data_IF_234790089163
#
_entry.id   IF_234790089163
#
_cell.length_a   1.000
_cell.length_b   1.000
_cell.length_c   1.000
_cell.angle_alpha   90.00
_cell.angle_beta   90.00
_cell.angle_gamma   90.00
#
_symmetry.space_group_name_H-M   'P 1'
#
loop_
_entity.id
_entity.type
_entity.pdbx_description
1 polymer ?
#
# COMPACT_ATOMS: atom_id res chain seq x y z
N UNK A 1 14.26 1.90 10.38
CA UNK A 1 14.04 0.28 9.34
C UNK A 1 15.14 0.53 8.77
N UNK A 2 16.08 -0.60 7.92
CA UNK A 2 16.60 -0.56 6.26
C UNK A 2 15.70 -0.42 5.55
N UNK A 3 16.09 -0.05 4.07
CA UNK A 3 15.45 0.15 3.26
C UNK A 3 15.01 -1.47 2.79
N UNK A 4 15.73 -2.39 3.54
CA UNK A 4 15.67 -4.17 2.84
C UNK A 4 14.07 -4.51 3.28
N UNK A 5 14.24 -4.31 4.69
CA UNK A 5 12.82 -3.95 6.05
C UNK A 5 11.41 -3.53 5.47
N UNK A 6 12.26 -2.08 4.85
CA UNK A 6 10.75 -1.28 4.44
C UNK A 6 10.22 -2.07 3.14
N UNK A 7 11.20 -2.44 2.17
CA UNK A 7 10.38 -3.38 1.22
C UNK A 7 10.08 -4.40 1.04
N UNK A 8 10.12 -5.17 2.57
CA UNK A 8 9.27 -6.65 2.67
C UNK A 8 8.19 -6.06 3.62
N UNK A 9 8.21 -5.42 4.34
CA UNK A 9 6.74 -4.56 4.76
C UNK A 9 5.98 -4.22 4.17
N UNK A 10 6.11 -3.51 3.10
CA UNK A 10 4.91 -3.17 2.13
C UNK A 10 4.67 -4.54 1.02
N UNK A 11 5.80 -4.97 0.66
CA UNK A 11 5.31 -6.39 0.00
C UNK A 11 4.04 -7.18 0.88
N UNK A 12 4.81 -7.52 2.02
CA UNK A 12 4.00 -8.37 2.71
C UNK A 12 2.69 -7.64 2.97
N UNK A 13 2.73 -6.46 3.07
CA UNK A 13 1.12 -5.55 3.67
C UNK A 13 0.41 -5.25 2.52
N UNK A 14 0.90 -5.56 0.96
CA UNK A 14 0.33 -5.29 -0.06
C UNK A 14 0.11 -6.53 -1.15
N UNK A 15 1.09 -7.31 -1.01
CA UNK A 15 0.91 -8.02 -2.65
C UNK A 15 1.23 -9.54 -1.65
N UNK A 16 1.39 -10.23 -0.68
CA UNK A 16 1.66 -11.37 -0.03
C UNK A 16 0.42 -12.23 0.04
N UNK A 17 0.28 -13.26 0.34
CA UNK A 17 -1.17 -13.75 0.50
C UNK A 17 -1.33 -13.72 2.20
N UNK A 18 -0.84 -12.96 3.03
CA UNK A 18 -1.10 -12.10 4.07
C UNK A 18 -1.61 -11.20 4.41
N UNK A 19 -1.62 -10.32 2.82
CA UNK A 19 -1.74 -8.81 2.73
C UNK A 19 -2.90 -8.10 2.92
N UNK A 20 -3.21 -7.14 3.10
CA UNK A 20 -4.45 -5.94 3.53
C UNK A 20 -5.43 -6.31 2.59
N UNK A 21 -4.96 -6.43 0.92
CA UNK A 21 -6.04 -6.51 0.04
C UNK A 21 -7.21 -7.51 0.19
N UNK A 22 -5.90 -8.63 -0.17
CA UNK A 22 -6.47 -10.14 0.40
C UNK A 22 -7.46 -10.47 1.66
N UNK A 23 -6.80 -10.01 2.82
CA UNK A 23 -7.70 -9.69 3.99
C UNK A 23 -9.36 -9.40 3.84
N UNK A 24 -8.75 -8.00 3.08
CA UNK A 24 -10.44 -7.30 2.69
C UNK A 24 -11.10 -7.94 1.88
N UNK A 25 -10.56 -9.01 0.66
CA UNK A 25 -11.60 -9.60 0.02
C UNK A 25 -11.77 -10.72 0.57
N UNK A 26 -11.18 -11.73 1.20
CA UNK A 26 -11.69 -12.71 1.60
C UNK A 26 -12.41 -13.31 3.19
N UNK A 27 -11.99 -12.21 4.04
CA UNK A 27 -12.97 -12.10 5.11
C UNK A 27 -13.40 -10.29 5.58
N UNK A 28 -13.39 -9.53 4.74
CA UNK A 28 -13.77 -8.05 4.98
C UNK A 28 -13.20 -7.83 6.16
N UNK A 29 -11.80 -8.22 6.27
CA UNK A 29 -11.53 -7.69 7.95
C UNK A 29 -10.16 -6.48 7.00
N UNK A 30 -10.38 -5.47 8.27
CA UNK A 30 -9.34 -4.05 7.94
C UNK A 30 -8.29 -3.93 8.67
N UNK A 31 -6.64 -4.45 8.18
CA UNK A 31 -5.89 -4.36 9.29
C UNK A 31 -5.75 -3.20 9.75
N UNK A 32 -5.59 -2.64 10.37
CA UNK A 32 -5.42 -0.90 10.09
C UNK A 32 -3.83 -1.13 10.69
N UNK A 33 -3.43 -2.02 11.72
CA UNK A 33 -1.94 -2.11 11.88
C UNK A 33 -1.09 -2.19 11.08
N UNK A 34 -1.64 -3.11 10.49
CA UNK A 34 -0.63 -3.56 9.06
C UNK A 34 -0.53 -2.48 7.97
N UNK A 35 -1.75 -1.66 7.86
CA UNK A 35 -1.64 -0.40 6.45
C UNK A 35 -0.77 0.55 7.44
N UNK A 36 -1.02 0.68 8.72
CA UNK A 36 0.14 1.84 9.29
C UNK A 36 1.76 1.60 9.02
N UNK A 37 1.90 0.37 8.90
CA UNK A 37 3.32 -0.28 8.97
C UNK A 37 3.53 0.04 7.09
N UNK A 38 2.55 0.13 6.66
CA UNK A 38 2.90 -0.40 5.02
C UNK A 38 3.00 1.37 5.20
N UNK A 39 2.08 2.25 5.76
CA UNK A 39 2.48 3.66 5.30
C UNK A 39 3.41 4.03 5.76
N UNK A 40 4.23 3.96 6.90
CA UNK A 40 5.53 4.19 7.61
C UNK A 40 6.64 3.41 6.87
N UNK A 41 6.79 2.40 6.58
CA UNK A 41 7.14 1.93 5.53
C UNK A 41 7.54 2.45 3.90
N UNK A 42 6.25 2.87 3.28
CA UNK A 42 6.10 3.57 2.06
C UNK A 42 6.56 4.99 2.04
N UNK A 43 6.90 5.96 2.69
CA UNK A 43 6.67 7.31 3.36
C UNK A 43 8.49 6.75 3.74
N UNK A 44 9.00 5.84 4.19
CA UNK A 44 10.93 5.85 4.09
C UNK A 44 11.08 5.47 2.60
N UNK A 45 10.73 4.54 2.23
CA UNK A 45 11.01 4.53 0.77
C UNK A 45 10.70 5.17 -0.61
N UNK A 46 10.17 6.09 -0.37
CA UNK A 46 9.72 7.01 -1.39
C UNK A 46 11.15 8.46 -0.55
N UNK A 47 11.20 8.23 0.69
CA UNK A 47 12.56 9.65 0.77
C UNK A 47 13.99 8.70 0.52
N UNK A 48 14.06 7.72 0.37
CA UNK A 48 15.23 6.97 0.26
C UNK A 48 15.62 7.00 -1.42
N UNK A 49 14.15 6.52 -2.02
CA UNK A 49 14.58 6.49 -3.74
C UNK A 49 14.32 8.08 -4.62
N UNK A 50 14.25 9.19 -3.89
CA UNK A 50 13.97 10.38 -4.50
C UNK A 50 15.23 10.48 -5.04
N UNK A 51 15.10 11.07 -6.28
CA UNK A 51 16.04 11.47 -6.89
C UNK A 51 16.91 10.43 -7.83
N UNK A 52 16.84 9.07 -7.14
CA UNK A 52 17.33 7.97 -7.12
C UNK A 52 16.59 7.56 -9.09
N UNK A 53 17.23 7.42 -10.00
CA UNK A 53 16.88 7.04 -11.35
C UNK A 53 15.91 5.33 -11.17
N UNK A 54 16.35 4.66 -10.05
CA UNK A 54 15.94 2.83 -10.14
C UNK A 54 15.45 2.59 -9.00
N UNK A 55 14.21 2.53 -8.86
CA UNK A 55 12.99 1.80 -8.05
C UNK A 55 13.22 0.12 -7.83
N UNK A 56 13.56 -0.53 -6.94
CA UNK A 56 13.41 -1.96 -6.78
C UNK A 56 12.27 -2.57 -7.35
N UNK A 57 11.96 -3.64 -8.56
CA UNK A 57 11.06 -4.71 -9.18
C UNK A 57 10.20 -4.97 -8.01
N UNK A 58 10.36 -5.61 -7.09
CA UNK A 58 9.77 -5.41 -5.70
C UNK A 58 8.46 -4.40 -5.05
N UNK A 59 9.44 -3.37 -4.88
CA UNK A 59 8.85 -2.06 -4.42
C UNK A 59 7.50 -1.54 -5.72
N UNK A 60 8.44 -1.68 -6.36
CA UNK A 60 7.21 -1.16 -7.83
C UNK A 60 6.16 -2.16 -8.22
N UNK A 61 6.33 -3.56 -8.17
CA UNK A 61 5.32 -4.16 -8.27
C UNK A 61 3.88 -4.32 -7.44
N UNK A 62 4.60 -3.28 -6.35
CA UNK A 62 3.61 -3.34 -4.71
C UNK A 62 2.52 -2.02 -4.72
N UNK A 63 2.76 -1.75 -5.94
CA UNK A 63 2.33 -0.03 -6.32
C UNK A 63 1.45 0.28 -7.52
N UNK A 64 1.14 -1.62 -8.47
CA UNK A 64 0.87 -1.25 -9.45
C UNK A 64 -0.92 -1.62 -9.03
N UNK A 65 -1.58 -1.05 -9.55
CA UNK A 65 -3.26 -0.69 -9.31
C UNK A 65 -3.61 -0.71 -7.71
N UNK A 66 -2.67 -0.11 -6.84
CA UNK A 66 -3.34 0.11 -5.54
C UNK A 66 -4.09 0.69 -4.86
N UNK A 67 -4.78 1.67 -5.59
CA UNK A 67 -6.27 2.27 -5.55
C UNK A 67 -7.36 1.02 -5.58
N UNK A 68 -6.97 0.37 -6.77
CA UNK A 68 -7.93 -0.80 -7.19
C UNK A 68 -8.16 -1.40 -6.26
N UNK A 69 -7.25 -1.86 -5.53
CA UNK A 69 -6.79 -2.97 -4.42
C UNK A 69 -7.54 -2.62 -2.98
N UNK A 70 -8.00 -1.74 -2.87
CA UNK A 70 -9.15 -0.71 -2.02
C UNK A 70 -10.28 -0.31 -2.62
N UNK A 71 -10.65 -0.54 -3.54
CA UNK A 71 -12.11 0.51 -4.28
C UNK A 71 -13.29 -0.87 -3.74
N UNK A 72 -13.79 -0.92 -3.18
CA UNK A 72 -15.12 -1.88 -3.29
C UNK A 72 -16.45 -1.58 -3.56
N UNK A 73 -17.10 -1.95 -4.27
CA UNK A 73 -18.91 -1.23 -4.67
C UNK A 73 -19.58 -2.21 -3.63
N UNK A 74 -19.30 -2.58 -2.88
CA UNK A 74 -20.14 -3.44 -1.77
C UNK A 74 -19.77 -4.36 -0.65
N UNK A 75 -20.51 -4.96 0.07
CA UNK A 75 -19.85 -5.92 1.02
C UNK A 75 -19.57 -5.10 2.27
N UNK A 76 -19.05 -4.42 2.39
CA UNK A 76 -18.86 -2.87 3.53
C UNK A 76 -20.58 -2.15 3.73
N UNK A 77 -20.06 -1.23 5.03
CA UNK A 77 -20.93 -0.21 5.08
C UNK A 77 -20.58 1.22 4.05
N UNK A 78 -21.17 2.03 4.42
CA UNK A 78 -21.03 3.23 3.76
C UNK A 78 -19.72 4.14 4.33
N UNK A 79 -19.55 4.16 5.72
CA UNK A 79 -18.84 4.61 6.42
C UNK A 79 -17.55 4.02 5.96
N UNK A 80 -17.21 2.57 6.30
CA UNK A 80 -15.97 1.47 5.47
C UNK A 80 -15.66 1.95 3.89
N UNK A 81 -16.58 2.03 3.20
CA UNK A 81 -16.59 2.33 1.93
C UNK A 81 -15.58 3.54 1.44
N UNK A 82 -15.75 4.56 1.97
CA UNK A 82 -15.48 5.43 2.30
C UNK A 82 -13.74 5.78 2.69
N UNK A 83 -13.76 4.89 3.96
CA UNK A 83 -12.77 4.72 5.02
C UNK A 83 -11.43 3.99 3.64
N UNK A 84 -12.12 2.77 3.06
CA UNK A 84 -11.04 2.44 1.92
C UNK A 84 -10.90 3.28 1.33
N UNK A 85 -11.66 4.15 0.29
CA UNK A 85 -11.67 4.53 -0.77
C UNK A 85 -10.19 5.80 -0.08
N UNK A 86 -10.41 6.41 1.15
CA UNK A 86 -9.37 7.46 1.40
C UNK A 86 -7.82 6.47 1.63
N UNK A 87 -8.29 5.22 1.95
CA UNK A 87 -6.81 4.63 2.01
C UNK A 87 -6.16 4.11 0.62
N UNK A 88 -6.99 3.95 -0.43
CA UNK A 88 -6.33 3.87 -1.63
C UNK A 88 -5.81 5.14 -2.19
N UNK A 89 -6.66 6.13 -1.95
CA UNK A 89 -6.20 7.60 -2.40
C UNK A 89 -5.35 8.02 -1.99
N UNK A 90 -4.65 7.92 -0.63
CA UNK A 90 -3.57 7.87 0.41
C UNK A 90 -2.31 7.33 -0.29
N UNK A 91 -2.79 6.07 -0.80
CA UNK A 91 -1.29 4.81 -1.37
C UNK A 91 -0.86 5.16 -2.60
N UNK A 92 -2.19 5.70 -3.32
CA UNK A 92 -1.92 6.11 -4.53
C UNK A 92 -1.22 7.36 -4.82
N UNK A 93 -1.26 7.98 -4.31
CA UNK A 93 -0.43 9.44 -4.43
C UNK A 93 1.09 9.17 -3.22
N UNK A 94 1.27 7.81 -2.54
CA UNK A 94 2.61 7.86 -2.24
C UNK A 94 3.25 7.34 -3.19
N UNK A 95 2.42 5.92 -3.92
CA UNK A 95 3.12 5.57 -5.07
C UNK A 95 3.80 6.43 -6.35
N UNK A 96 2.81 7.54 -6.74
CA UNK A 96 2.73 8.70 -7.72
C UNK A 96 4.27 9.43 -7.13
N UNK A 97 4.23 9.79 -5.82
CA UNK A 97 5.67 10.16 -5.50
C UNK A 97 6.93 9.32 -5.92
N UNK A 98 6.56 8.08 -5.17
CA UNK A 98 7.46 7.35 -5.76
C UNK A 98 8.35 7.05 -6.89
N UNK A 99 7.24 7.24 -7.64
CA UNK A 99 7.90 7.31 -9.04
C UNK A 99 8.24 8.92 -10.24
N UNK A 100 8.38 9.83 -8.88
CA UNK A 100 8.21 11.35 -9.24
C UNK A 100 9.65 11.51 -9.56
N UNK A 101 10.04 12.05 -10.63
CA UNK A 101 11.53 12.48 -10.96
C UNK A 101 12.11 13.47 -10.44
#
# INVERSE_FOLDING_TARGET
MDIEQAIETIYTGLVSEESVPVKLRAFRELDREMLGQVQEALSFAIEYYKGKSLVPKKLAMAMVDIFGAFCFNSGFSEKELRELEDIGMKLQEQALELFDE
#
